data_IF_822728119238
#
_entry.id   IF_822728119238
#
_cell.length_a   1.000
_cell.length_b   1.000
_cell.length_c   1.000
_cell.angle_alpha   90.00
_cell.angle_beta   90.00
_cell.angle_gamma   90.00
#
_symmetry.space_group_name_H-M   'P 1'
#
loop_
_entity.id
_entity.type
_entity.pdbx_description
1 polymer ?
#
# COMPACT_ATOMS: atom_id res chain seq x y z
N UNK A 1 3.00 -16.78 -1.96
CA UNK A 1 2.97 -15.75 -2.95
C UNK A 1 2.10 -15.74 -4.22
N UNK A 2 0.66 -16.91 -4.38
CA UNK A 2 0.25 -16.34 -5.89
C UNK A 2 -1.39 -17.50 -5.59
N UNK A 3 -1.61 -18.04 -4.31
CA UNK A 3 -2.73 -18.94 -4.19
C UNK A 3 -3.94 -18.19 -4.34
N UNK A 4 -3.94 -16.63 -3.57
CA UNK A 4 -4.99 -15.81 -2.98
C UNK A 4 -5.92 -15.17 -4.25
N UNK A 5 -4.18 -14.80 -5.43
CA UNK A 5 -4.42 -14.00 -7.02
C UNK A 5 -4.97 -15.21 -7.28
N UNK A 6 -4.35 -16.47 -7.54
CA UNK A 6 -5.56 -17.34 -8.51
C UNK A 6 -6.66 -17.38 -8.22
N UNK A 7 -7.09 -17.50 -7.12
CA UNK A 7 -8.34 -17.79 -6.40
C UNK A 7 -9.48 -16.25 -6.74
N UNK A 8 -8.43 -15.31 -7.40
CA UNK A 8 -9.65 -13.77 -7.45
C UNK A 8 -9.24 -13.77 -8.98
N UNK A 9 -8.94 -15.28 -9.79
CA UNK A 9 -9.04 -15.25 -11.33
C UNK A 9 -8.15 -14.63 -11.83
N UNK A 10 -6.59 -14.01 -11.61
CA UNK A 10 -5.84 -13.47 -11.60
C UNK A 10 -4.88 -14.42 -12.53
N UNK A 11 -4.14 -14.08 -13.19
CA UNK A 11 -3.14 -14.70 -13.74
C UNK A 11 -1.11 -14.62 -14.18
N UNK A 12 -0.61 -14.97 -14.05
CA UNK A 12 0.42 -14.70 -13.92
C UNK A 12 1.30 -14.68 -15.29
N UNK A 13 1.77 -13.18 -15.26
CA UNK A 13 2.63 -13.04 -16.49
C UNK A 13 3.38 -12.10 -16.60
N UNK A 14 4.53 -12.73 -17.49
CA UNK A 14 5.84 -11.59 -17.60
C UNK A 14 5.34 -10.22 -18.87
N UNK A 15 6.08 -9.13 -18.23
CA UNK A 15 5.70 -8.00 -18.83
C UNK A 15 7.18 -7.89 -20.02
N UNK A 16 6.44 -7.78 -21.52
CA UNK A 16 7.50 -7.82 -22.33
C UNK A 16 8.31 -6.62 -22.44
N UNK A 17 8.03 -5.44 -21.84
CA UNK A 17 9.20 -4.31 -21.71
C UNK A 17 9.86 -4.15 -20.80
N UNK A 18 9.56 -4.46 -19.41
CA UNK A 18 10.69 -4.37 -18.26
C UNK A 18 11.08 -5.68 -17.54
N UNK A 19 10.59 -6.87 -18.39
CA UNK A 19 10.81 -8.47 -17.72
C UNK A 19 9.91 -8.18 -16.48
N UNK A 20 9.38 -7.67 -15.68
CA UNK A 20 8.69 -8.17 -14.57
C UNK A 20 7.90 -8.76 -14.21
N UNK A 21 7.34 -10.05 -13.45
CA UNK A 21 6.42 -10.70 -13.31
C UNK A 21 4.79 -9.81 -12.77
N UNK A 22 4.03 -9.88 -13.10
CA UNK A 22 3.05 -9.13 -13.27
C UNK A 22 1.76 -10.48 -13.08
N UNK A 23 0.17 -9.99 -12.50
CA UNK A 23 -0.67 -10.54 -12.28
C UNK A 23 -1.94 -10.10 -12.64
N UNK A 24 -2.71 -10.53 -13.77
CA UNK A 24 -3.71 -9.62 -14.22
C UNK A 24 -4.73 -10.89 -14.50
N UNK A 25 -6.09 -10.06 -14.22
CA UNK A 25 -7.30 -10.80 -14.59
C UNK A 25 -7.62 -10.97 -16.17
N UNK A 26 -7.61 -9.46 -17.04
CA UNK A 26 -7.68 -9.93 -18.26
C UNK A 26 -6.14 -10.03 -19.16
N UNK A 27 -6.10 -10.28 -19.96
CA UNK A 27 -4.92 -10.48 -21.26
C UNK A 27 -4.09 -9.48 -21.53
N UNK A 28 -3.03 -9.72 -21.44
CA UNK A 28 -1.75 -8.54 -21.18
C UNK A 28 -1.12 -8.43 -21.44
N UNK A 29 0.05 -7.82 -22.10
CA UNK A 29 1.74 -7.94 -22.27
C UNK A 29 2.67 -7.31 -21.53
N UNK A 30 2.13 -6.57 -20.82
CA UNK A 30 2.81 -5.22 -20.28
C UNK A 30 1.96 -5.42 -18.89
N UNK A 31 3.10 -4.66 -17.71
CA UNK A 31 2.62 -5.03 -16.56
C UNK A 31 1.26 -3.58 -15.87
N UNK A 32 1.40 -3.03 -16.66
CA UNK A 32 0.26 -1.52 -16.76
C UNK A 32 1.47 -0.50 -15.69
N UNK A 33 2.46 -0.39 -15.21
CA UNK A 33 2.75 0.62 -14.60
C UNK A 33 3.92 1.53 -15.90
N UNK A 34 3.87 2.75 -15.54
CA UNK A 34 4.84 3.88 -16.22
C UNK A 34 6.39 3.00 -15.82
N UNK A 35 7.55 3.24 -16.96
CA UNK A 35 7.16 3.53 -18.26
C UNK A 35 6.06 2.58 -19.27
N UNK A 36 6.26 1.28 -19.49
CA UNK A 36 5.73 0.05 -19.83
C UNK A 36 4.35 0.66 -20.39
N UNK A 37 3.34 1.16 -20.01
CA UNK A 37 1.81 1.78 -20.03
C UNK A 37 2.15 3.20 -19.77
N UNK A 38 0.97 4.46 -20.46
CA UNK A 38 0.71 5.28 -20.05
C UNK A 38 -0.62 5.16 -19.52
N UNK A 39 -0.94 6.36 -18.80
CA UNK A 39 -1.70 7.00 -17.66
C UNK A 39 -3.06 6.70 -18.71
N UNK A 40 -3.94 6.21 -18.55
CA UNK A 40 -5.85 5.87 -19.15
C UNK A 40 -6.20 6.99 -18.29
N UNK A 41 -5.83 7.26 -17.51
CA UNK A 41 -7.33 7.58 -16.56
C UNK A 41 -7.24 9.40 -16.37
N UNK A 42 -6.38 10.04 -16.86
CA UNK A 42 -6.32 11.13 -17.36
C UNK A 42 -7.49 11.44 -18.59
N UNK A 43 -8.79 11.85 -17.88
CA UNK A 43 -10.09 12.53 -18.92
C UNK A 43 -10.91 10.67 -18.70
N UNK A 44 -10.69 10.23 -18.46
CA UNK A 44 -11.15 8.76 -17.89
C UNK A 44 -11.00 8.36 -16.73
N UNK A 45 -12.04 9.13 -15.21
CA UNK A 45 -11.87 8.68 -14.26
C UNK A 45 -12.05 7.06 -13.85
N UNK A 46 -11.19 5.98 -13.33
CA UNK A 46 -11.56 4.84 -12.84
C UNK A 46 -12.95 4.56 -12.28
N UNK A 47 -12.92 5.53 -11.48
CA UNK A 47 -14.73 5.48 -10.49
C UNK A 47 -15.58 6.48 -10.73
N UNK A 48 -16.90 6.13 -10.77
CA UNK A 48 -17.97 7.15 -10.70
C UNK A 48 -18.20 7.96 -9.74
N UNK A 49 -17.22 7.50 -9.05
CA UNK A 49 -17.25 8.43 -7.29
C UNK A 49 -16.16 8.87 -7.42
N UNK A 50 -16.57 10.75 -7.04
CA UNK A 50 -15.17 11.43 -6.55
C UNK A 50 -15.00 11.43 -5.16
N UNK A 51 -13.53 11.29 -5.11
CA UNK A 51 -13.08 11.52 -3.50
C UNK A 51 -12.31 12.69 -3.57
N UNK A 52 -12.27 13.37 -2.35
CA UNK A 52 -11.51 14.40 -2.09
C UNK A 52 -10.36 13.43 -1.27
N UNK A 53 -9.69 14.47 -0.23
CA UNK A 53 -8.24 13.74 0.51
C UNK A 53 -8.56 13.06 1.55
N UNK A 54 -9.60 13.62 2.55
CA UNK A 54 -10.42 13.29 3.14
C UNK A 54 -11.32 12.03 3.87
N UNK A 55 -12.43 12.66 2.49
CA UNK A 55 -13.16 11.30 1.93
C UNK A 55 -12.13 10.16 1.60
N UNK A 56 -11.42 10.05 0.59
CA UNK A 56 -10.76 8.53 0.53
C UNK A 56 -10.03 8.06 1.88
N UNK A 57 -9.66 9.02 2.27
CA UNK A 57 -8.90 8.26 3.77
C UNK A 57 -9.68 7.93 4.88
N UNK A 58 -10.87 8.55 5.20
CA UNK A 58 -11.97 8.04 6.14
C UNK A 58 -12.47 6.97 5.35
N UNK A 59 -13.09 6.84 3.94
CA UNK A 59 -13.34 5.66 3.30
C UNK A 59 -12.63 4.47 3.52
N UNK A 60 -11.03 4.39 3.53
CA UNK A 60 -9.97 3.14 3.84
C UNK A 60 -10.30 3.04 5.52
N UNK A 61 -10.02 4.15 6.09
CA UNK A 61 -10.10 4.08 7.67
C UNK A 61 -11.13 2.83 8.12
N UNK A 62 -12.64 3.71 7.34
CA UNK A 62 -13.96 2.55 8.11
C UNK A 62 -14.00 1.45 6.79
N UNK A 63 -13.20 1.14 6.04
CA UNK A 63 -13.20 -0.05 5.60
C UNK A 63 -12.47 -1.32 6.11
N UNK A 64 -11.71 -0.81 6.47
CA UNK A 64 -10.28 -2.07 7.38
C UNK A 64 -10.96 -1.72 8.87
N UNK A 65 -11.75 -1.03 9.35
CA UNK A 65 -12.42 -1.12 10.87
C UNK A 65 -13.63 -2.10 10.70
N UNK A 66 -14.51 -1.60 9.78
CA UNK A 66 -15.42 -2.87 9.53
C UNK A 66 -14.97 -4.25 9.49
N UNK A 67 -13.56 -4.40 9.01
CA UNK A 67 -12.89 -5.82 8.96
C UNK A 67 -12.19 -6.30 10.44
N UNK A 68 -12.44 -5.80 11.39
CA UNK A 68 -11.74 -6.04 12.61
C UNK A 68 -10.65 -5.16 13.02
N UNK A 69 -10.15 -3.91 12.04
CA UNK A 69 -8.65 -3.30 12.48
C UNK A 69 -8.86 -2.03 12.78
N UNK A 70 -8.69 -1.77 14.45
CA UNK A 70 -8.33 -0.91 15.17
C UNK A 70 -8.30 -0.02 14.44
N UNK A 71 -8.71 1.42 14.19
CA UNK A 71 -8.28 2.62 13.62
C UNK A 71 -7.30 3.52 14.65
N UNK A 72 -6.12 3.96 14.14
CA UNK A 72 -4.83 4.88 14.85
C UNK A 72 -4.78 6.03 14.34
N UNK A 73 -4.48 6.82 15.74
CA UNK A 73 -4.27 8.27 15.31
C UNK A 73 -3.17 8.59 14.39
N UNK A 74 -2.45 9.14 13.75
CA UNK A 74 -1.65 9.65 13.03
C UNK A 74 -0.60 9.49 14.31
N UNK A 75 0.92 9.70 13.51
CA UNK A 75 2.32 9.92 13.94
C UNK A 75 2.67 11.38 13.44
N UNK A 76 3.38 11.87 14.56
CA UNK A 76 3.72 13.43 13.86
C UNK A 76 5.33 13.00 12.70
N UNK A 77 5.45 13.77 12.04
CA UNK A 77 6.25 13.38 10.61
C UNK A 77 7.75 13.22 11.05
N UNK A 78 8.01 13.54 12.18
CA UNK A 78 9.38 14.14 12.68
C UNK A 78 9.43 12.37 13.53
N UNK A 79 10.16 11.48 12.89
CA UNK A 79 10.68 10.12 13.41
C UNK A 79 11.67 10.09 14.68
N UNK A 80 12.64 11.22 14.51
CA UNK A 80 13.55 11.53 15.74
C UNK A 80 12.78 11.04 16.81
N UNK A 81 11.36 11.55 17.14
CA UNK A 81 11.36 11.06 18.82
C UNK A 81 10.73 9.70 19.31
N UNK A 82 10.93 9.47 18.13
CA UNK A 82 11.17 7.69 18.86
C UNK A 82 12.21 6.59 18.10
N UNK A 83 12.94 6.93 17.17
CA UNK A 83 13.85 6.36 16.77
C UNK A 83 15.02 7.22 15.94
N UNK A 84 15.99 6.80 16.13
CA UNK A 84 16.98 7.54 16.08
C UNK A 84 18.12 7.15 14.55
N UNK A 85 17.90 6.59 13.63
CA UNK A 85 18.28 5.96 12.28
C UNK A 85 17.36 6.59 11.09
N UNK A 86 16.49 7.22 11.52
CA UNK A 86 15.85 8.18 10.20
C UNK A 86 15.32 9.43 11.35
N UNK A 87 15.13 10.75 10.18
CA UNK A 87 15.02 11.90 10.43
C UNK A 87 13.08 11.95 10.28
N UNK A 88 12.78 11.67 9.53
CA UNK A 88 11.44 11.97 9.01
C UNK A 88 10.60 10.27 8.75
N UNK A 89 9.34 10.18 8.89
CA UNK A 89 8.45 9.49 8.83
C UNK A 89 8.48 9.07 7.09
N UNK A 90 8.93 8.30 6.61
CA UNK A 90 8.61 8.01 5.14
C UNK A 90 7.67 7.17 4.45
N UNK A 91 7.45 5.89 5.51
CA UNK A 91 6.05 4.63 5.47
C UNK A 91 5.50 4.58 6.61
N UNK A 92 4.28 4.04 6.94
CA UNK A 92 3.58 3.82 7.49
C UNK A 92 3.99 2.82 8.37
N UNK A 93 4.85 2.18 8.01
CA UNK A 93 5.58 1.16 8.89
C UNK A 93 6.74 1.83 9.95
N UNK A 94 7.23 3.01 9.59
CA UNK A 94 8.29 3.63 10.42
C UNK A 94 8.00 4.12 11.79
N UNK A 95 6.19 3.90 11.83
CA UNK A 95 5.49 4.36 13.37
C UNK A 95 5.80 3.08 14.17
N UNK A 96 6.21 2.44 14.00
CA UNK A 96 6.18 0.78 14.69
C UNK A 96 7.78 0.12 14.49
N UNK A 97 8.52 0.46 13.48
CA UNK A 97 9.82 0.26 14.03
C UNK A 97 10.99 1.36 14.52
N UNK A 98 12.09 0.63 15.50
CA UNK A 98 12.14 -0.87 15.39
C UNK A 98 11.85 -1.48 16.54
N UNK A 99 10.72 -0.69 17.43
CA UNK A 99 10.67 -1.77 18.57
C UNK A 99 9.26 -2.84 18.62
N UNK A 100 8.56 -2.54 17.69
CA UNK A 100 7.63 -3.17 17.74
C UNK A 100 7.70 -4.47 16.51
N UNK A 101 8.15 -3.97 15.36
CA UNK A 101 8.56 -5.15 14.18
C UNK A 101 10.05 -5.59 14.83
N UNK A 102 10.38 -5.53 15.69
CA UNK A 102 11.39 -6.64 16.54
C UNK A 102 10.97 -7.38 17.96
N UNK A 103 9.66 -7.23 18.20
CA UNK A 103 8.94 -7.93 18.88
C UNK A 103 9.19 -7.21 20.66
N UNK A 104 10.22 -6.28 21.07
CA UNK A 104 10.07 -5.39 22.40
C UNK A 104 9.18 -4.52 22.35
N UNK A 105 8.12 -3.79 21.83
CA UNK A 105 6.97 -3.64 22.24
C UNK A 105 5.62 -4.18 21.68
N UNK A 106 4.40 -4.06 22.01
CA UNK A 106 3.63 -4.85 21.54
C UNK A 106 3.01 -3.67 20.75
N UNK A 107 2.19 -4.15 19.31
CA UNK A 107 1.38 -2.94 18.42
C UNK A 107 0.65 -2.52 19.35
N UNK A 108 0.26 -0.95 19.38
CA UNK A 108 -0.93 -0.22 19.74
C UNK A 108 -2.57 -1.23 20.03
N UNK A 109 -2.49 -2.12 18.80
CA UNK A 109 -3.75 -2.55 18.09
C UNK A 109 -2.95 -3.90 17.09
N UNK A 110 -3.91 -4.85 17.11
CA UNK A 110 -3.37 -5.81 16.18
C UNK A 110 -4.31 -6.91 15.77
N UNK A 111 -4.91 -6.65 14.58
CA UNK A 111 -4.09 -5.68 13.33
C UNK A 111 -4.87 -4.44 13.39
N UNK A 112 -4.30 -3.52 12.90
CA UNK A 112 -4.51 -1.85 12.71
C UNK A 112 -4.65 -1.29 11.61
N UNK A 113 -5.35 0.00 11.46
CA UNK A 113 -5.30 0.78 10.48
C UNK A 113 -5.04 1.79 10.47
N UNK A 114 -3.96 2.89 9.48
CA UNK A 114 -3.39 4.11 9.86
C UNK A 114 -3.99 4.88 8.82
N UNK A 115 -4.04 6.00 8.65
CA UNK A 115 -3.46 7.14 7.52
C UNK A 115 -2.28 7.91 7.57
N UNK A 116 -0.85 7.79 7.50
CA UNK A 116 -0.03 7.99 8.16
C UNK A 116 0.70 9.69 7.08
N UNK A 117 0.30 10.60 7.42
CA UNK A 117 1.61 11.98 6.40
C UNK A 117 3.11 11.09 6.57
N UNK A 118 3.54 11.03 4.95
CA UNK A 118 4.73 10.81 4.92
C UNK A 118 5.32 11.70 4.15
N UNK A 119 6.86 11.71 3.97
CA UNK A 119 7.92 12.58 3.87
C UNK A 119 9.18 11.93 3.43
N UNK A 120 8.98 11.71 1.70
CA UNK A 120 10.06 11.38 1.04
C UNK A 120 10.91 12.71 0.30
N UNK A 121 12.27 12.60 0.59
CA UNK A 121 12.77 13.41 -0.23
C UNK A 121 14.41 13.09 -1.72
N UNK A 122 13.91 11.73 -1.22
CA UNK A 122 14.37 10.72 -2.25
C UNK A 122 14.19 11.00 -4.04
N UNK A 123 12.95 11.56 -4.38
CA UNK A 123 12.04 11.48 -5.07
C UNK A 123 12.16 13.23 -5.88
N UNK A 124 12.75 13.98 -4.98
CA UNK A 124 12.52 15.83 -5.03
C UNK A 124 12.49 16.06 -6.69
N UNK A 125 13.64 15.67 -7.32
CA UNK A 125 13.99 15.95 -8.88
C UNK A 125 12.45 15.30 -9.93
N UNK A 126 11.73 14.62 -9.60
CA UNK A 126 10.39 14.11 -10.19
C UNK A 126 9.38 14.94 -9.68
N UNK A 127 9.61 15.70 -8.49
CA UNK A 127 8.16 16.29 -8.13
C UNK A 127 7.78 17.77 -8.91
N UNK A 128 6.53 17.60 -9.49
CA UNK A 128 5.87 18.57 -10.78
C UNK A 128 6.62 17.92 -12.06
N UNK A 129 7.62 17.24 -11.90
CA UNK A 129 7.87 16.69 -13.54
C UNK A 129 7.03 15.49 -13.86
N UNK A 130 6.52 14.56 -13.52
CA UNK A 130 5.75 13.21 -13.50
C UNK A 130 4.57 13.33 -12.96
N UNK A 131 3.89 14.20 -12.50
CA UNK A 131 2.35 14.41 -12.35
C UNK A 131 2.00 13.50 -10.86
N UNK A 132 3.06 12.55 -10.47
CA UNK A 132 2.84 11.57 -9.30
C UNK A 132 3.65 11.63 -8.45
N UNK A 133 4.72 12.01 -8.09
CA UNK A 133 5.75 12.20 -7.06
C UNK A 133 5.24 13.38 -6.37
N UNK A 134 5.32 13.44 -4.98
CA UNK A 134 4.91 14.21 -4.50
C UNK A 134 6.26 14.17 -2.85
N UNK A 135 6.39 15.23 -2.70
CA UNK A 135 7.80 15.17 -1.43
C UNK A 135 6.43 14.89 0.06
N UNK A 136 5.37 15.61 0.25
CA UNK A 136 4.54 15.06 1.03
C UNK A 136 3.37 14.18 1.07
N UNK A 137 2.82 13.44 1.01
CA UNK A 137 1.36 12.05 1.09
C UNK A 137 1.36 12.02 2.08
N UNK A 138 -0.21 11.01 2.38
CA UNK A 138 -0.60 10.59 3.42
C UNK A 138 -0.81 9.01 2.73
N UNK A 139 0.12 8.15 3.32
CA UNK A 139 0.10 6.94 2.95
C UNK A 139 -0.59 5.92 4.17
N UNK A 140 -1.91 5.33 3.25
CA UNK A 140 -2.81 4.12 3.78
C UNK A 140 -1.76 3.23 4.16
N UNK A 141 -1.80 2.38 5.26
CA UNK A 141 -1.26 1.23 5.85
C UNK A 141 -2.36 0.54 6.84
N UNK A 142 -3.07 -0.45 6.58
CA UNK A 142 -3.20 -1.49 7.14
C UNK A 142 -2.11 -2.86 7.56
N UNK A 143 -1.60 -2.69 9.21
CA UNK A 143 -0.41 -3.58 9.86
C UNK A 143 -1.35 -4.96 10.37
N UNK A 144 -0.78 -5.89 10.40
CA UNK A 144 -0.67 -7.25 11.26
C UNK A 144 0.58 -7.44 11.86
N UNK A 145 0.81 -7.73 12.84
CA UNK A 145 2.03 -8.00 13.50
C UNK A 145 1.83 -9.19 14.15
N UNK A 146 2.62 -9.97 13.31
CA UNK A 146 2.89 -12.04 13.96
C UNK A 146 3.61 -12.38 14.49
N UNK A 147 3.56 -13.56 15.37
CA UNK A 147 4.31 -13.38 16.21
C UNK A 147 4.22 -15.60 15.98
N UNK A 148 5.61 -15.79 16.87
CA UNK A 148 4.93 -17.28 17.01
C UNK A 148 3.96 -18.11 17.60
N UNK A 149 3.39 -16.71 18.46
CA UNK A 149 2.22 -17.44 19.81
C UNK A 149 0.78 -16.61 19.29
N UNK A 150 0.87 -16.00 17.98
CA UNK A 150 -0.31 -15.20 17.70
C UNK A 150 0.13 -14.54 16.25
N UNK A 151 -0.69 -15.05 15.33
CA UNK A 151 -0.94 -15.17 13.88
C UNK A 151 -2.19 -14.42 13.71
N UNK A 152 -2.40 -13.34 13.10
CA UNK A 152 -3.79 -12.60 12.35
C UNK A 152 -3.88 -12.48 11.44
N UNK A 153 -3.29 -12.40 10.38
CA UNK A 153 -2.91 -12.77 8.95
C UNK A 153 -2.39 -12.49 7.99
N UNK A 154 -1.98 -13.04 7.22
CA UNK A 154 -0.75 -13.01 5.91
C UNK A 154 -1.05 -12.97 4.65
N UNK A 155 -0.20 -13.25 3.92
CA UNK A 155 -0.03 -12.52 2.21
C UNK A 155 -1.63 -12.63 1.54
N UNK A 156 -2.43 -13.60 1.68
CA UNK A 156 -3.43 -14.45 1.32
C UNK A 156 -4.34 -13.09 1.45
N UNK A 157 -4.75 -12.83 2.56
CA UNK A 157 -5.43 -12.04 3.43
C UNK A 157 -5.53 -10.96 2.99
N UNK A 158 -4.05 -10.48 3.19
CA UNK A 158 -3.46 -8.99 2.93
C UNK A 158 -3.61 -8.75 1.26
N UNK A 159 -3.39 -9.63 0.12
CA UNK A 159 -3.88 -9.14 -0.98
C UNK A 159 -5.29 -9.26 -1.77
N UNK A 160 -6.04 -10.42 -0.67
CA UNK A 160 -7.32 -10.08 -0.71
C UNK A 160 -8.51 -8.56 0.04
N UNK A 161 -7.58 -8.08 0.68
CA UNK A 161 -7.89 -7.07 1.61
C UNK A 161 -7.79 -5.59 0.04
N UNK A 162 -6.61 -5.64 -0.34
CA UNK A 162 -5.95 -4.60 -1.24
C UNK A 162 -7.01 -4.99 -2.49
N UNK A 163 -7.86 -6.27 -3.42
CA UNK A 163 -8.46 -6.64 -4.48
C UNK A 163 -9.88 -5.84 -3.85
N UNK A 164 -10.71 -6.66 -2.44
CA UNK A 164 -11.62 -6.03 -2.13
C UNK A 164 -11.94 -4.25 -2.07
N UNK A 165 -10.59 -3.82 -1.58
CA UNK A 165 -11.02 -2.18 -1.15
C UNK A 165 -10.66 -1.77 -2.76
N UNK A 166 -10.07 -1.64 -3.57
CA UNK A 166 -10.22 -1.22 -5.28
C UNK A 166 -12.04 -1.61 -5.55
N UNK A 167 -12.62 -2.56 -5.03
CA UNK A 167 -13.55 -2.91 -5.91
C UNK A 167 -14.52 -2.19 -4.79
N UNK A 168 -14.65 -2.11 -3.62
CA UNK A 168 -15.14 -1.29 -2.99
C UNK A 168 -15.13 0.41 -3.00
N UNK A 169 -14.07 0.95 -3.55
CA UNK A 169 -14.23 1.97 -4.08
C UNK A 169 -14.53 2.72 -5.58
N UNK A 170 -14.66 1.03 -6.31
CA UNK A 170 -15.27 1.41 -7.34
C UNK A 170 -14.77 1.04 -8.80
N UNK A 171 -13.13 1.12 -8.46
CA UNK A 171 -12.43 0.89 -9.63
C UNK A 171 -12.96 -1.66 -10.12
N UNK A 172 -12.46 -1.37 -11.27
CA UNK A 172 -12.87 -2.45 -11.58
C UNK A 172 -11.97 -3.62 -11.43
N UNK A 173 -12.09 -4.69 -10.61
CA UNK A 173 -11.15 -5.47 -10.44
C UNK A 173 -9.97 -5.98 -12.05
N UNK A 174 -10.58 -5.88 -13.11
CA UNK A 174 -9.65 -6.37 -14.10
C UNK A 174 -8.85 -5.71 -14.69
N UNK A 175 -8.95 -4.22 -13.98
CA UNK A 175 -8.15 -3.17 -14.89
C UNK A 175 -6.42 -2.94 -13.66
N UNK A 176 -6.93 -3.62 -12.50
CA UNK A 176 -5.85 -3.72 -11.68
C UNK A 176 -4.84 -4.50 -11.56
N UNK A 177 -3.51 -4.44 -11.41
CA UNK A 177 -2.55 -5.55 -11.97
C UNK A 177 -1.24 -5.34 -10.51
N UNK A 178 -1.32 -6.95 -10.49
CA UNK A 178 -0.45 -6.44 -9.03
C UNK A 178 1.14 -7.06 -9.41
N UNK A 179 2.07 -6.16 -9.45
CA UNK A 179 3.44 -6.53 -9.98
C UNK A 179 4.60 -6.92 -8.90
N UNK A 180 5.05 -8.17 -9.01
CA UNK A 180 6.02 -8.76 -8.07
C UNK A 180 7.19 -7.61 -8.05
N UNK A 181 7.93 -7.25 -6.80
CA UNK A 181 8.60 -6.41 -6.40
C UNK A 181 9.44 -6.52 -5.34
N UNK A 182 10.16 -6.15 -5.34
CA UNK A 182 11.14 -5.91 -3.89
C UNK A 182 11.52 -4.69 -3.18
N UNK A 183 11.03 -4.23 -1.64
CA UNK A 183 10.93 -3.38 -0.82
C UNK A 183 11.65 -3.29 0.34
N UNK A 184 12.31 -2.31 0.56
CA UNK A 184 13.28 -1.95 1.49
C UNK A 184 13.06 -0.39 2.13
N UNK A 185 13.26 -0.56 3.31
CA UNK A 185 13.14 0.60 3.86
C UNK A 185 13.11 1.00 5.65
N UNK A 186 13.75 1.59 5.86
CA UNK A 186 14.11 2.03 7.56
C UNK A 186 14.45 0.07 8.65
N UNK A 187 15.29 -0.17 8.07
CA UNK A 187 15.89 -1.31 8.75
C UNK A 187 15.34 -2.87 8.80
N UNK A 188 14.03 -2.82 7.67
CA UNK A 188 13.34 -4.12 7.27
C UNK A 188 13.26 -4.18 5.80
N UNK A 189 13.08 -5.05 4.96
CA UNK A 189 12.60 -5.82 3.79
C UNK A 189 11.22 -6.57 4.12
#
# INVERSE_FOLDING_TARGET
>A
MSHQLKKLGYEKNKCKSCGKYFWSIDERETCGDAPCDPYTFIGNPPTKKKYDLYKIQNTFIEFFKERGHEPIKRYPVLAKRWRDDVFLVGASIYNFQPWVTSGMVKPPANPLVVAQPSIRLNDIDNVGRTGRHLTCFTMGGHHAFNSPDNQVYWEDETIKYCHDFLEHIGINPKEATFIESWWEGGGNA
#
